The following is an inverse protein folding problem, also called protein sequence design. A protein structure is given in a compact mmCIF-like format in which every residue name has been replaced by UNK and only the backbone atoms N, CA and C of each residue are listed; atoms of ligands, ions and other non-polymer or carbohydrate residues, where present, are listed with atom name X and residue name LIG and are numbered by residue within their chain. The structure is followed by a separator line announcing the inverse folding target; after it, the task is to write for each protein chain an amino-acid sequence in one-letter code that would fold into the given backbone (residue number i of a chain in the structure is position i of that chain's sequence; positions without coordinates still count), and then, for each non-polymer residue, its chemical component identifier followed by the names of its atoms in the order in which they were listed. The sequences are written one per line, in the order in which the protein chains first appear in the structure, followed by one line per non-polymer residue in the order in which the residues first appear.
data_IF_464456572361
#
_entry.id   IF_464456572361
#
_cell.length_a   1.000
_cell.length_b   1.000
_cell.length_c   1.000
_cell.angle_alpha   90.00
_cell.angle_beta   90.00
_cell.angle_gamma   90.00
#
_symmetry.space_group_name_H-M   'P 1'
#
loop_
_entity.id
_entity.type
_entity.pdbx_description
1 polymer ?
#
# COMPACT_ATOMS: atom_id res chain seq x y z
N UNK A 1 12.79 -14.35 -19.09
CA UNK A 1 12.35 -14.24 -17.80
C UNK A 1 11.82 -12.48 -17.56
N UNK A 2 12.16 -11.51 -18.37
CA UNK A 2 11.55 -10.31 -18.06
C UNK A 2 9.95 -10.63 -18.38
N UNK A 3 9.54 -10.77 -19.43
CA UNK A 3 8.33 -11.03 -19.61
C UNK A 3 7.38 -12.17 -19.05
N UNK A 4 7.93 -13.00 -18.38
CA UNK A 4 7.24 -13.69 -17.64
C UNK A 4 6.84 -13.48 -16.17
N UNK A 5 7.92 -12.78 -15.73
CA UNK A 5 7.47 -11.60 -14.30
C UNK A 5 6.82 -10.37 -14.58
N UNK A 6 6.80 -9.74 -15.48
CA UNK A 6 5.65 -8.71 -15.75
C UNK A 6 4.09 -9.19 -15.96
N UNK A 7 4.56 -10.92 -16.95
CA UNK A 7 3.18 -11.22 -17.15
C UNK A 7 2.55 -12.02 -15.90
N UNK A 8 3.30 -12.22 -14.92
CA UNK A 8 3.13 -12.62 -13.42
C UNK A 8 2.20 -11.44 -12.83
N UNK A 9 3.31 -10.09 -12.46
CA UNK A 9 2.50 -8.88 -11.96
C UNK A 9 1.19 -8.78 -12.63
N UNK A 10 1.12 -9.38 -13.63
CA UNK A 10 -0.34 -8.54 -14.30
C UNK A 10 -1.37 -9.72 -13.71
N UNK A 11 -0.84 -11.14 -13.96
CA UNK A 11 -1.97 -11.81 -13.42
C UNK A 11 -2.37 -11.72 -12.19
N UNK A 12 -1.33 -11.55 -11.23
CA UNK A 12 -1.36 -10.93 -10.05
C UNK A 12 -2.61 -10.08 -9.63
N UNK A 13 -2.43 -8.99 -10.55
CA UNK A 13 -3.18 -7.51 -10.44
C UNK A 13 -4.46 -7.87 -10.40
N UNK A 14 -4.34 -8.98 -11.90
CA UNK A 14 -6.55 -8.95 -12.02
C UNK A 14 -7.13 -10.07 -11.46
N UNK A 15 -6.04 -11.32 -10.72
CA UNK A 15 -6.82 -12.33 -9.74
C UNK A 15 -6.55 -12.16 -9.01
N UNK A 16 -6.09 -11.33 -7.73
CA UNK A 16 -5.62 -11.05 -6.67
C UNK A 16 -5.70 -9.95 -5.68
N UNK A 17 -5.57 -8.37 -6.76
CA UNK A 17 -5.61 -7.09 -6.09
C UNK A 17 -7.16 -6.32 -6.47
N UNK A 18 -7.55 -6.80 -7.59
CA UNK A 18 -8.95 -6.72 -8.16
C UNK A 18 -10.11 -7.24 -7.34
N UNK A 19 -9.74 -7.86 -6.98
CA UNK A 19 -10.38 -8.90 -5.58
C UNK A 19 -10.58 -8.21 -4.73
N UNK A 20 -9.50 -7.89 -4.24
CA UNK A 20 -9.68 -7.18 -2.92
C UNK A 20 -9.73 -5.60 -2.88
N UNK A 21 -9.69 -5.08 -4.35
CA UNK A 21 -10.45 -4.01 -4.46
C UNK A 21 -11.09 -3.80 -5.83
N UNK A 22 -11.99 -3.64 -5.91
CA UNK A 22 -12.68 -3.78 -7.81
C UNK A 22 -12.60 -2.53 -8.24
N UNK A 23 -12.48 -1.75 -7.46
CA UNK A 23 -12.07 -0.47 -8.54
C UNK A 23 -10.77 -0.55 -9.24
N UNK A 24 -10.20 -1.00 -8.47
CA UNK A 24 -8.69 -1.77 -9.36
C UNK A 24 -8.61 -2.06 -11.19
N UNK A 25 -10.12 -2.05 -11.20
CA UNK A 25 -10.38 -3.03 -12.54
C UNK A 25 -10.42 -2.21 -13.87
N UNK A 26 -10.41 -0.28 -13.94
CA UNK A 26 -10.82 0.58 -14.24
C UNK A 26 -8.98 1.16 -14.64
N UNK A 27 -8.00 0.60 -13.76
CA UNK A 27 -7.14 1.28 -14.20
C UNK A 27 -5.76 0.22 -14.09
N UNK A 28 -5.95 -1.24 -14.50
CA UNK A 28 -5.21 -2.38 -15.29
C UNK A 28 -4.06 -1.32 -16.47
N UNK A 29 -4.95 -0.72 -17.28
CA UNK A 29 -4.14 -0.39 -18.51
C UNK A 29 -3.61 0.79 -18.79
N UNK A 30 -3.53 1.57 -17.60
CA UNK A 30 -3.69 3.05 -17.17
C UNK A 30 -2.22 3.71 -16.83
N UNK A 31 -1.53 2.58 -16.00
CA UNK A 31 -0.51 2.95 -14.57
C UNK A 31 0.65 2.11 -15.53
N UNK A 32 1.71 2.90 -16.17
CA UNK A 32 2.87 2.24 -16.32
C UNK A 32 3.52 1.80 -15.66
N UNK A 33 4.52 0.61 -15.33
CA UNK A 33 5.41 -0.20 -15.32
C UNK A 33 6.37 -0.48 -15.88
N UNK A 34 7.43 0.55 -14.64
CA UNK A 34 9.10 0.40 -15.86
C UNK A 34 9.78 -0.64 -14.65
N UNK A 35 10.26 -1.46 -15.51
CA UNK A 35 11.05 -2.94 -14.86
C UNK A 35 12.32 -2.86 -15.22
N UNK A 36 13.64 -2.56 -14.32
CA UNK A 36 14.63 -2.50 -14.98
C UNK A 36 15.44 -4.18 -14.37
N UNK A 37 16.00 -4.27 -15.42
CA UNK A 37 17.02 -5.08 -15.30
C UNK A 37 18.49 -4.93 -15.85
N UNK A 38 19.60 -4.65 -15.50
CA UNK A 38 20.69 -4.11 -15.27
C UNK A 38 20.56 -2.67 -15.73
N UNK A 39 21.08 -1.95 -17.09
CA UNK A 39 21.15 -0.78 -17.63
C UNK A 39 19.66 -0.96 -18.33
N UNK A 40 18.73 -1.59 -18.43
CA UNK A 40 17.75 -1.43 -19.46
C UNK A 40 16.59 -1.38 -18.94
N UNK A 41 15.57 -0.77 -18.99
CA UNK A 41 14.50 -0.01 -18.47
C UNK A 41 13.57 -1.07 -19.49
N UNK A 42 12.62 -1.08 -18.83
CA UNK A 42 11.35 -2.46 -19.56
C UNK A 42 10.09 -1.92 -18.84
N UNK A 43 9.04 -1.10 -19.93
CA UNK A 43 7.61 -0.16 -19.79
C UNK A 43 6.76 -1.16 -20.35
N UNK A 44 5.71 -1.40 -19.72
CA UNK A 44 4.76 -1.96 -19.50
C UNK A 44 3.71 -0.90 -19.35
N UNK A 45 2.14 -0.87 -20.40
CA UNK A 45 1.71 -0.03 -20.60
C UNK A 45 2.08 1.97 -20.94
N UNK A 46 3.20 1.50 -21.73
CA UNK A 46 4.06 3.13 -22.19
C UNK A 46 2.63 3.83 -22.88
N UNK A 47 3.19 5.31 -22.34
CA UNK A 47 2.52 6.10 -23.43
C UNK A 47 3.30 6.41 -24.44
N UNK A 48 2.37 6.89 -25.51
CA UNK A 48 3.28 7.76 -26.61
C UNK A 48 4.42 8.52 -26.24
N UNK A 49 3.93 9.26 -25.19
CA UNK A 49 5.41 10.58 -24.85
C UNK A 49 6.43 9.80 -24.15
N UNK A 50 5.84 8.48 -23.07
CA UNK A 50 7.62 7.90 -22.33
C UNK A 50 8.29 7.18 -23.77
N UNK A 51 7.95 6.82 -24.84
CA UNK A 51 8.42 6.59 -25.46
C UNK A 51 9.23 7.38 -26.66
N UNK A 52 8.56 8.43 -26.93
CA UNK A 52 9.26 9.83 -27.30
C UNK A 52 10.76 9.79 -26.67
N UNK A 53 10.39 10.28 -25.43
CA UNK A 53 11.30 10.63 -24.17
C UNK A 53 12.43 10.06 -23.90
N UNK A 54 12.01 8.77 -23.96
CA UNK A 54 13.13 7.72 -23.92
C UNK A 54 13.99 7.00 -25.57
N UNK A 55 12.99 7.21 -26.42
CA UNK A 55 13.72 6.70 -27.81
C UNK A 55 13.27 5.23 -27.56
N UNK A 56 12.30 4.58 -26.77
CA UNK A 56 12.10 3.03 -26.84
C UNK A 56 11.55 2.44 -27.85
N UNK A 57 11.83 1.78 -27.59
CA UNK A 57 11.54 0.40 -29.08
C UNK A 57 10.70 -0.83 -28.21
N UNK A 58 10.07 -1.27 -29.40
CA UNK A 58 9.33 -2.32 -29.32
C UNK A 58 10.25 -3.32 -28.78
N UNK A 59 9.41 -3.99 -27.73
CA UNK A 59 10.42 -5.37 -26.88
C UNK A 59 9.20 -6.74 -27.20
N UNK A 60 9.68 -7.40 -28.26
CA UNK A 60 8.92 -8.51 -28.73
C UNK A 60 8.20 -9.23 -26.82
N UNK A 61 7.28 -10.07 -26.69
CA UNK A 61 7.35 -10.46 -25.22
C UNK A 61 6.29 -11.64 -26.04
N UNK A 62 6.11 -13.07 -25.74
CA UNK A 62 4.99 -14.32 -25.71
C UNK A 62 4.01 -13.42 -25.16
N UNK A 63 2.22 -14.09 -25.29
CA UNK A 63 1.55 -13.98 -24.48
C UNK A 63 1.16 -12.18 -24.86
N UNK A 64 0.37 -12.11 -25.06
CA UNK A 64 -0.25 -10.31 -25.76
C UNK A 64 -0.12 -9.29 -24.34
N UNK A 65 1.43 -9.53 -24.29
CA UNK A 65 2.42 -8.38 -23.40
C UNK A 65 3.03 -7.30 -24.03
N UNK A 66 2.72 -5.77 -24.05
CA UNK A 66 3.25 -5.06 -25.51
C UNK A 66 4.46 -4.36 -24.67
N UNK A 67 5.53 -4.35 -24.50
CA UNK A 67 6.82 -3.93 -24.02
C UNK A 67 7.68 -3.33 -24.68
N UNK A 68 8.14 -2.26 -24.16
CA UNK A 68 8.61 -1.02 -24.63
C UNK A 68 10.14 -1.11 -23.80
N UNK A 69 11.44 -1.65 -24.62
CA UNK A 69 12.55 -1.29 -23.85
C UNK A 69 13.59 0.04 -24.53
N UNK A 70 13.95 0.92 -23.46
CA UNK A 70 15.22 1.50 -23.33
C UNK A 70 16.59 1.50 -22.52
N UNK A 71 17.58 2.07 -23.11
CA UNK A 71 18.81 2.12 -22.10
C UNK A 71 18.80 3.19 -21.26
N UNK A 72 19.05 3.09 -20.06
CA UNK A 72 19.20 3.99 -19.14
C UNK A 72 20.27 3.83 -17.97
N UNK A 73 21.44 3.79 -18.78
CA UNK A 73 23.16 4.20 -18.07
C UNK A 73 23.30 4.48 -16.74
N UNK A 74 22.45 5.67 -16.44
CA UNK A 74 22.21 6.17 -15.19
C UNK A 74 21.75 5.61 -14.20
N UNK A 75 21.00 4.30 -14.20
CA UNK A 75 20.31 3.61 -13.64
C UNK A 75 20.87 2.38 -12.67
N UNK A 76 22.07 2.26 -13.62
CA UNK A 76 22.82 0.91 -12.77
C UNK A 76 23.38 1.02 -11.21
N UNK A 77 22.90 0.18 -10.43
CA UNK A 77 23.35 -0.05 -9.03
C UNK A 77 22.44 0.58 -8.27
N UNK A 78 21.11 1.44 -8.84
CA UNK A 78 20.03 2.12 -8.55
C UNK A 78 19.01 1.60 -7.80
N UNK A 79 19.03 1.44 -6.39
CA UNK A 79 17.62 0.25 -6.24
C UNK A 79 15.99 1.38 -6.50
N UNK A 80 15.36 0.35 -7.06
CA UNK A 80 13.82 1.07 -7.42
C UNK A 80 12.95 0.11 -6.40
N UNK A 81 12.05 0.84 -6.11
CA UNK A 81 10.54 -0.16 -5.97
C UNK A 81 10.22 1.54 -5.21
N UNK A 82 9.18 1.77 -6.04
CA UNK A 82 8.77 3.01 -5.94
C UNK A 82 7.94 3.53 -7.12
N UNK A 83 6.61 4.07 -6.84
CA UNK A 83 5.80 4.75 -7.45
C UNK A 83 6.25 6.40 -7.50
N UNK A 84 6.18 6.94 -8.49
CA UNK A 84 6.80 8.72 -8.58
C UNK A 84 5.33 9.13 -9.20
N UNK A 85 5.50 10.54 -9.26
CA UNK A 85 4.62 11.70 -9.90
C UNK A 85 4.76 13.00 -9.80
N UNK A 86 5.40 14.11 -10.91
CA UNK A 86 5.94 15.08 -10.74
C UNK A 86 4.67 16.05 -11.31
N UNK A 87 4.34 16.69 -11.24
CA UNK A 87 3.82 18.38 -11.52
C UNK A 87 4.74 19.58 -12.35
N UNK A 88 5.71 19.30 -12.21
CA UNK A 88 7.07 20.53 -12.77
C UNK A 88 7.48 20.08 -13.79
N UNK A 89 8.04 19.17 -14.01
CA UNK A 89 9.46 19.25 -14.83
C UNK A 89 8.75 18.00 -16.14
N UNK A 90 8.51 18.40 -17.34
CA UNK A 90 7.98 17.96 -18.57
C UNK A 90 8.89 16.88 -19.10
N UNK A 91 10.79 17.08 -18.50
CA UNK A 91 11.34 15.71 -18.94
C UNK A 91 10.73 14.42 -18.24
N UNK A 92 10.23 14.52 -17.39
CA UNK A 92 10.37 13.41 -16.50
C UNK A 92 9.45 12.42 -16.68
N UNK A 93 9.47 10.87 -17.25
CA UNK A 93 8.41 9.90 -17.37
C UNK A 93 7.44 9.98 -16.77
N UNK A 94 7.46 10.46 -15.15
CA UNK A 94 5.97 10.58 -14.45
C UNK A 94 5.53 11.89 -14.43
N UNK A 95 5.82 12.93 -15.01
CA UNK A 95 5.13 14.26 -15.39
C UNK A 95 3.63 14.10 -15.48
N UNK A 96 2.80 14.81 -14.67
CA UNK A 96 1.41 14.18 -14.82
C UNK A 96 0.90 13.15 -14.69
N UNK A 97 1.46 11.57 -14.49
CA UNK A 97 1.37 10.45 -14.78
C UNK A 97 1.84 9.32 -13.65
N UNK A 98 1.23 8.61 -12.55
CA UNK A 98 1.82 8.58 -12.32
C UNK A 98 2.62 7.03 -12.94
N UNK A 99 3.91 6.76 -12.70
CA UNK A 99 4.44 5.57 -12.69
C UNK A 99 5.43 5.17 -11.78
N UNK A 100 4.82 3.71 -11.51
CA UNK A 100 5.88 3.04 -10.86
C UNK A 100 6.95 2.10 -11.26
N UNK A 101 8.27 2.47 -10.21
CA UNK A 101 9.71 2.01 -10.58
C UNK A 101 9.75 0.71 -10.12
N UNK A 102 10.44 -0.55 -10.96
CA UNK A 102 11.11 -1.51 -9.67
C UNK A 102 12.23 -2.63 -10.54
N UNK A 103 12.94 -3.01 -9.62
CA UNK A 103 14.04 -3.66 -10.31
C UNK A 103 13.61 -5.42 -10.23
N UNK A 104 14.72 -5.88 -10.39
CA UNK A 104 14.27 -7.49 -10.43
C UNK A 104 14.54 -8.03 -9.43
N UNK A 105 13.65 -8.90 -8.99
CA UNK A 105 13.40 -9.73 -7.15
C UNK A 105 14.54 -9.89 -6.40
N UNK A 106 16.01 -10.41 -7.38
CA UNK A 106 17.55 -10.27 -7.17
C UNK A 106 17.87 -9.01 -6.38
N UNK A 107 17.55 -7.78 -7.08
CA UNK A 107 18.05 -6.97 -6.88
C UNK A 107 17.45 -5.80 -5.76
N UNK A 108 16.13 -6.22 -5.52
CA UNK A 108 15.02 -5.99 -4.48
C UNK A 108 15.98 -6.77 -3.93
N UNK A 109 16.11 -7.84 -3.34
CA UNK A 109 16.50 -8.75 -2.16
C UNK A 109 18.06 -8.02 -1.72
N UNK A 110 18.58 -7.49 -2.57
CA UNK A 110 20.18 -6.91 -1.74
C UNK A 110 19.83 -5.37 -1.36
N UNK A 111 18.55 -4.81 -1.10
CA UNK A 111 18.20 -3.44 -0.38
C UNK A 111 17.11 -4.27 0.69
N UNK A 112 16.50 -4.87 0.01
CA UNK A 112 15.08 -5.77 0.94
C UNK A 112 15.38 -6.81 1.52
N UNK A 113 16.29 -7.77 2.49
CA UNK A 113 16.20 -8.82 2.72
C UNK A 113 14.74 -10.01 2.68
N UNK A 114 13.90 -9.00 3.64
CA UNK A 114 12.60 -10.03 3.26
C UNK A 114 12.05 -10.07 2.41
N UNK A 115 12.35 -9.59 1.10
CA UNK A 115 11.93 -9.64 -0.41
C UNK A 115 13.15 -11.08 -0.42
N UNK A 116 12.25 -12.36 -0.32
CA UNK A 116 12.92 -13.97 -0.61
C UNK A 116 12.60 -14.11 -2.17
N UNK A 117 11.79 -14.17 -2.38
CA UNK A 117 11.11 -14.51 -3.57
C UNK A 117 10.52 -13.90 -4.48
N UNK A 118 10.32 -14.06 -5.40
CA UNK A 118 9.70 -13.63 -6.85
C UNK A 118 7.63 -13.28 -6.51
N UNK A 119 7.36 -14.00 -5.49
CA UNK A 119 5.95 -13.64 -4.96
C UNK A 119 5.99 -12.02 -3.74
N UNK A 120 6.95 -12.28 -2.76
CA UNK A 120 7.40 -11.34 -2.22
C UNK A 120 7.57 -10.04 -2.94
N UNK A 121 8.26 -10.19 -3.53
CA UNK A 121 8.61 -8.95 -4.76
C UNK A 121 7.60 -8.55 -5.38
N UNK A 122 6.41 -9.58 -5.98
CA UNK A 122 5.25 -8.78 -6.65
C UNK A 122 4.38 -8.25 -6.43
N UNK A 123 4.19 -9.11 -4.63
CA UNK A 123 3.18 -8.36 -3.74
C UNK A 123 4.05 -7.05 -3.33
N UNK A 124 5.08 -6.50 -3.09
CA UNK A 124 5.66 -5.26 -3.31
C UNK A 124 5.45 -4.36 -4.34
N UNK A 125 5.76 -4.70 -5.86
CA UNK A 125 5.28 -4.40 -6.81
C UNK A 125 3.92 -3.53 -7.11
N UNK A 126 2.62 -5.01 -6.58
CA UNK A 126 1.34 -4.15 -6.70
C UNK A 126 1.22 -3.24 -5.55
N UNK A 127 2.36 -3.21 -3.90
CA UNK A 127 1.71 -1.86 -3.34
C UNK A 127 2.30 -0.73 -3.80
N UNK A 128 3.04 -0.45 -4.67
CA UNK A 128 4.02 0.54 -5.42
C UNK A 128 2.38 0.95 -6.33
N UNK A 129 2.06 -0.25 -7.28
CA UNK A 129 1.21 -0.01 -8.08
C UNK A 129 0.04 0.58 -7.53
N UNK A 130 -0.61 0.03 -6.21
CA UNK A 130 -1.65 0.54 -5.82
C UNK A 130 -1.20 1.91 -5.36
N UNK A 131 -0.07 2.44 -5.29
CA UNK A 131 0.02 4.01 -5.15
C UNK A 131 -0.14 4.89 -6.16
N UNK A 132 -0.03 4.25 -7.12
CA UNK A 132 -0.36 4.63 -8.67
C UNK A 132 -1.60 4.89 -8.89
N UNK A 133 -2.38 3.52 -8.64
CA UNK A 133 -3.99 3.85 -8.58
C UNK A 133 -4.44 4.94 -7.51
N UNK A 134 -4.00 4.96 -6.45
CA UNK A 134 -4.33 6.27 -5.34
C UNK A 134 -3.82 7.70 -5.95
N UNK A 135 -3.02 7.65 -6.81
CA UNK A 135 -2.64 9.09 -7.25
C UNK A 135 -3.57 9.35 -8.84
N UNK A 136 -4.06 8.64 -8.81
CA UNK A 136 -5.42 8.78 -9.78
C UNK A 136 -6.23 10.11 -9.83
N UNK A 137 -6.69 9.67 -8.45
CA UNK A 137 -7.55 10.09 -7.96
C UNK A 137 -7.58 11.59 -7.70
N UNK A 138 -8.32 12.71 -8.02
CA UNK A 138 -7.70 13.92 -7.90
C UNK A 138 -7.60 14.58 -6.51
N UNK A 139 -8.72 13.80 -5.43
CA UNK A 139 -8.51 14.42 -4.06
C UNK A 139 -7.87 13.72 -3.48
N UNK A 140 -6.65 12.87 -3.96
CA UNK A 140 -5.69 12.29 -2.96
C UNK A 140 -4.10 13.40 -3.86
N UNK A 141 -4.11 13.57 -5.22
CA UNK A 141 -3.49 14.64 -5.58
C UNK A 141 -3.38 16.23 -4.87
N UNK A 142 -4.60 16.92 -4.87
CA UNK A 142 -5.01 17.50 -4.47
C UNK A 142 -4.56 18.21 -2.71
N UNK A 143 -4.77 16.86 -1.83
CA UNK A 143 -4.32 17.28 -0.54
C UNK A 143 -2.89 16.96 -0.60
N UNK A 144 -2.23 15.68 -0.87
CA UNK A 144 -0.49 15.71 -1.01
C UNK A 144 0.07 16.77 -1.41
N UNK A 145 -0.40 17.34 -3.02
CA UNK A 145 -0.07 18.88 -3.25
C UNK A 145 0.08 20.65 -2.35
N UNK A 146 -1.25 20.24 -1.59
CA UNK A 146 -1.52 21.40 -1.08
C UNK A 146 -1.15 21.15 0.77
N UNK A 147 -0.93 20.01 0.75
CA UNK A 147 -0.84 20.23 2.79
C UNK A 147 -0.24 19.13 2.72
N UNK A 148 0.35 18.42 2.19
CA UNK A 148 1.30 17.14 2.72
C UNK A 148 3.17 17.71 2.07
N UNK A 149 2.89 17.83 0.91
CA UNK A 149 4.22 18.07 -0.23
C UNK A 149 4.97 19.03 0.52
N UNK A 150 6.19 18.85 0.90
CA UNK A 150 6.83 20.05 1.29
C UNK A 150 7.06 20.34 3.00
N UNK A 151 6.07 19.71 3.48
CA UNK A 151 5.72 19.91 4.92
C UNK A 151 6.08 18.89 5.64
N UNK A 152 5.93 17.53 5.49
CA UNK A 152 6.11 16.61 6.70
C UNK A 152 6.53 15.40 5.31
N UNK A 153 7.29 14.70 5.63
CA UNK A 153 7.15 12.75 5.08
C UNK A 153 6.88 12.02 6.22
N UNK A 154 6.64 10.87 5.20
CA UNK A 154 6.63 9.74 6.25
C UNK A 154 7.56 9.34 7.35
N UNK A 155 9.13 9.30 7.05
CA UNK A 155 10.31 9.20 7.84
C UNK A 155 10.09 10.68 8.70
N UNK A 156 9.76 11.69 8.40
CA UNK A 156 9.55 12.71 9.38
C UNK A 156 8.99 12.43 10.36
N UNK A 157 7.56 11.85 10.35
CA UNK A 157 6.83 11.23 11.04
C UNK A 157 7.13 10.08 11.83
N UNK A 158 7.30 9.62 11.26
CA UNK A 158 7.93 8.35 12.05
C UNK A 158 9.35 8.34 12.58
N UNK A 159 10.24 9.03 12.69
CA UNK A 159 11.12 9.94 13.57
C UNK A 159 10.92 10.10 15.00
N UNK A 160 9.39 10.46 15.35
CA UNK A 160 8.93 10.47 16.58
C UNK A 160 8.75 9.04 17.10
N UNK A 161 8.28 7.94 16.42
CA UNK A 161 7.86 6.48 16.54
C UNK A 161 9.11 5.91 16.87
N UNK A 162 10.37 6.37 16.50
CA UNK A 162 11.78 5.75 16.65
C UNK A 162 12.11 6.00 18.54
N UNK A 163 12.39 7.85 18.20
CA UNK A 163 12.92 8.62 19.01
C UNK A 163 12.44 8.84 20.64
N UNK A 164 10.93 9.22 20.50
CA UNK A 164 9.92 9.43 21.69
C UNK A 164 9.36 8.00 22.05
N UNK A 165 9.88 7.59 23.35
CA UNK A 165 8.94 6.38 24.01
C UNK A 165 7.48 6.62 23.91
N UNK A 166 6.97 7.82 24.68
CA UNK A 166 5.69 8.12 25.10
C UNK A 166 4.94 7.82 23.61
N UNK A 167 5.17 8.22 22.76
CA UNK A 167 4.78 8.64 21.45
C UNK A 167 4.82 6.90 20.55
N UNK A 168 5.55 6.34 20.97
CA UNK A 168 5.89 4.84 20.66
C UNK A 168 5.05 4.09 21.11
N UNK A 169 5.08 4.23 22.59
CA UNK A 169 3.57 3.14 23.49
C UNK A 169 2.70 3.61 23.38
N UNK A 170 1.95 5.01 22.89
CA UNK A 170 0.85 5.19 22.30
C UNK A 170 0.30 4.59 21.06
N UNK A 171 1.39 4.59 20.10
CA UNK A 171 0.92 4.34 19.15
C UNK A 171 0.48 2.66 18.80
N UNK A 172 1.93 2.01 19.52
CA UNK A 172 2.16 0.25 20.00
C UNK A 172 0.33 -0.03 20.79
N UNK A 173 -0.06 1.06 21.96
CA UNK A 173 -1.44 0.39 22.74
C UNK A 173 -2.27 0.51 21.00
N UNK A 174 -2.36 1.95 20.51
CA UNK A 174 -3.67 2.31 19.49
C UNK A 174 -3.05 0.94 18.54
N UNK A 175 -2.39 -0.07 17.83
CA UNK A 175 -2.10 -0.64 17.19
C UNK A 175 -2.74 -1.98 18.11
N UNK A 176 -2.24 -2.21 18.95
CA UNK A 176 -2.70 -3.86 19.83
C UNK A 176 -4.29 -3.57 19.97
N UNK A 177 -4.80 -2.25 20.10
CA UNK A 177 -6.35 -2.42 20.18
C UNK A 177 -7.28 -2.38 19.11
N UNK A 178 -6.70 -2.05 17.90
CA UNK A 178 -6.94 -2.25 16.67
C UNK A 178 -6.75 -4.34 16.56
N UNK A 179 -6.10 -5.02 17.14
CA UNK A 179 -5.84 -6.06 16.73
C UNK A 179 -6.73 -7.04 17.51
N UNK A 180 -6.50 -6.27 19.22
CA UNK A 180 -7.53 -6.67 19.63
C UNK A 180 -9.48 -7.22 19.15
N UNK A 181 -9.31 -5.73 18.42
CA UNK A 181 -10.93 -5.36 17.96
C UNK A 181 -11.00 -6.27 16.38
N UNK A 182 -9.94 -6.96 15.69
CA UNK A 182 -9.85 -7.60 14.75
C UNK A 182 -10.19 -9.40 15.34
N UNK A 183 -9.66 -9.33 16.65
CA UNK A 183 -9.99 -11.03 17.25
C UNK A 183 -11.16 -11.32 17.42
N UNK A 184 -11.76 -10.17 18.81
CA UNK A 184 -12.74 -10.40 19.24
C UNK A 184 -14.20 -11.01 18.30
N UNK A 185 -14.90 -11.95 18.62
CA UNK A 185 -15.83 -12.45 17.55
C UNK A 185 -16.98 -11.63 17.67
N UNK A 186 -17.57 -11.04 19.04
CA UNK A 186 -18.86 -9.80 18.99
C UNK A 186 -18.61 -8.92 19.03
N UNK A 187 -19.95 -7.95 17.84
CA UNK A 187 -20.27 -6.38 17.47
C UNK A 187 -19.97 -5.83 19.42
N UNK A 188 -20.59 -6.02 20.17
CA UNK A 188 -20.20 -5.43 21.65
C UNK A 188 -18.55 -5.36 21.78
N UNK A 189 -18.25 -6.46 21.85
CA UNK A 189 -16.39 -6.47 22.06
C UNK A 189 -15.89 -5.65 20.85
N UNK A 190 -16.07 -5.29 20.43
CA UNK A 190 -15.53 -4.44 19.30
C UNK A 190 -15.72 -3.16 19.15
N UNK A 191 -16.82 -2.78 19.47
CA UNK A 191 -17.26 -1.42 20.01
C UNK A 191 -16.57 -1.27 21.17
N UNK A 192 -16.26 -1.90 22.43
CA UNK A 192 -15.26 -1.49 23.76
C UNK A 192 -13.73 -1.20 22.95
N UNK A 193 -14.07 -2.35 22.09
CA UNK A 193 -12.19 -1.73 21.75
C UNK A 193 -12.10 -0.84 20.70
N UNK A 194 -13.09 -0.32 20.10
CA UNK A 194 -12.80 0.90 19.06
C UNK A 194 -12.76 2.08 20.13
N UNK A 195 -13.92 2.30 20.96
CA UNK A 195 -13.80 2.92 21.98
C UNK A 195 -12.75 3.65 22.74
N UNK A 196 -11.81 2.40 22.99
CA UNK A 196 -10.32 2.49 23.72
C UNK A 196 -9.09 3.16 22.96
N UNK A 197 -9.71 2.68 21.84
CA UNK A 197 -8.79 2.89 20.56
C UNK A 197 -8.70 4.22 20.27
N UNK A 198 -9.90 5.00 19.61
CA UNK A 198 -10.51 6.57 19.62
C UNK A 198 -9.59 7.17 21.18
N UNK A 199 -10.07 6.99 21.90
CA UNK A 199 -9.49 7.54 22.96
C UNK A 199 -8.09 7.61 23.76
N UNK A 200 -7.48 6.55 23.11
CA UNK A 200 -5.94 6.63 23.09
C UNK A 200 -5.20 7.07 22.20
N UNK A 201 -5.69 7.50 20.77
CA UNK A 201 -5.33 7.86 19.50
C UNK A 201 -5.42 9.46 19.90
N UNK A 202 -6.83 9.53 20.62
CA UNK A 202 -7.57 11.19 20.69
C UNK A 202 -6.31 11.71 21.78
N UNK A 203 -6.23 10.88 22.66
CA UNK A 203 -4.87 11.40 24.40
C UNK A 203 -3.65 11.68 23.69
N UNK A 204 -2.99 10.81 23.00
CA UNK A 204 -1.97 10.97 21.84
C UNK A 204 -1.78 11.81 21.19
N UNK A 205 -2.46 11.98 20.76
CA UNK A 205 -2.53 13.46 19.67
C UNK A 205 -2.52 15.12 20.51
N UNK A 206 -3.56 14.80 21.10
CA UNK A 206 -4.12 16.32 22.39
C UNK A 206 -2.39 16.47 22.89
N UNK A 207 -1.52 15.39 23.72
CA UNK A 207 -0.34 15.58 24.10
C UNK A 207 0.50 15.48 23.02
N UNK A 208 0.60 15.27 22.03
CA UNK A 208 1.47 15.99 21.31
C UNK A 208 1.51 17.20 20.21
N UNK A 209 0.40 17.70 20.37
CA UNK A 209 -0.24 18.86 19.85
C UNK A 209 0.35 19.77 21.01
N UNK A 210 0.02 19.74 22.36
CA UNK A 210 0.59 20.14 23.46
C UNK A 210 2.44 20.88 23.41
N UNK A 211 2.67 19.21 23.71
CA UNK A 211 4.02 19.14 23.35
C UNK A 211 5.22 19.78 22.47
N UNK A 212 4.39 20.20 20.92
CA UNK A 212 5.34 20.67 20.01
C UNK A 212 4.32 21.52 18.90
N UNK A 213 3.47 22.11 19.96
CA UNK A 213 2.80 23.22 18.98
C UNK A 213 2.28 22.46 17.69
N UNK A 214 1.87 21.55 17.13
CA UNK A 214 2.01 21.05 16.00
C UNK A 214 0.70 19.77 15.72
N UNK A 215 -0.04 19.99 14.85
CA UNK A 215 -0.66 19.02 15.01
C UNK A 215 -0.76 18.07 14.24
N UNK A 216 -0.63 16.47 14.16
CA UNK A 216 0.01 15.53 13.04
C UNK A 216 -1.44 14.66 12.59
N UNK A 217 -2.54 15.17 12.94
CA UNK A 217 -3.82 14.83 12.46
C UNK A 217 -3.65 14.08 11.23
N UNK A 218 -3.63 15.33 10.40
CA UNK A 218 -3.78 15.10 8.94
C UNK A 218 -2.83 14.08 8.15
N UNK A 219 -1.61 14.58 8.98
CA UNK A 219 -0.35 13.45 8.14
C UNK A 219 -0.53 12.30 8.75
N UNK A 220 -0.54 11.90 9.66
CA UNK A 220 -0.89 10.31 10.63
C UNK A 220 -2.42 9.92 9.44
N UNK A 221 -3.31 10.25 9.61
CA UNK A 221 -4.50 10.03 8.54
C UNK A 221 -4.15 9.87 7.22
N UNK A 222 -3.36 10.94 6.48
CA UNK A 222 -3.04 10.61 5.02
C UNK A 222 -2.14 9.44 5.26
N UNK A 223 -0.97 9.91 5.97
CA UNK A 223 -0.49 8.46 5.84
C UNK A 223 -0.94 6.84 5.85
N UNK A 224 -1.72 7.06 6.53
CA UNK A 224 -2.37 5.94 7.20
C UNK A 224 -3.38 5.26 6.12
N UNK A 225 -4.32 6.27 5.56
CA UNK A 225 -4.63 5.92 4.03
C UNK A 225 -3.81 5.62 2.94
N UNK A 226 -2.69 6.18 2.88
CA UNK A 226 -2.22 5.91 1.59
C UNK A 226 -1.26 4.20 1.93
N UNK A 227 -0.32 4.62 2.69
CA UNK A 227 0.43 3.31 3.01
C UNK A 227 0.16 2.09 3.61
N UNK A 228 -0.92 2.20 4.40
CA UNK A 228 -2.06 1.45 5.47
C UNK A 228 -3.05 0.23 4.00
N UNK A 229 -3.12 1.06 3.36
CA UNK A 229 -3.88 0.52 2.40
C UNK A 229 -3.22 0.30 1.29
N UNK A 230 -2.19 0.73 0.84
CA UNK A 230 -1.29 -0.26 -0.47
C UNK A 230 -0.93 -1.18 1.04
N UNK A 231 -0.22 -1.72 1.77
CA UNK A 231 -0.15 -2.43 2.62
C UNK A 231 -1.29 -3.28 2.77
N UNK A 232 -2.20 -3.30 2.84
CA UNK A 232 -3.55 -3.65 2.84
C UNK A 232 -3.31 -4.58 1.65
N UNK A 233 -3.08 -4.13 0.44
CA UNK A 233 -3.46 -4.80 -0.95
C UNK A 233 -2.32 -5.68 -1.00
N UNK A 234 -1.13 -5.44 -0.48
CA UNK A 234 0.26 -6.79 -0.26
C UNK A 234 -0.21 -8.09 0.67
N UNK A 235 -0.53 -7.21 1.39
CA UNK A 235 -1.56 -8.68 2.44
C UNK A 235 -2.73 -9.49 1.92
N UNK A 236 -3.68 -8.46 1.24
CA UNK A 236 -4.84 -9.50 0.34
C UNK A 236 -4.17 -10.36 -0.87
N UNK A 237 -2.76 -9.82 -1.29
CA UNK A 237 -2.48 -10.47 -2.62
C UNK A 237 -1.50 -11.37 -2.00
N UNK A 238 -0.93 -11.66 -0.96
CA UNK A 238 -0.17 -12.42 -0.39
C UNK A 238 -1.04 -13.79 0.16
N UNK A 239 -2.14 -13.62 0.94
CA UNK A 239 -3.05 -14.36 1.08
C UNK A 239 -4.20 -15.09 0.04
N UNK A 240 -4.37 -14.50 -1.25
CA UNK A 240 -4.49 -14.87 -2.43
C UNK A 240 -3.67 -15.77 -3.02
N UNK A 241 -2.46 -16.20 -2.94
CA UNK A 241 -1.51 -16.70 -3.63
C UNK A 241 -1.59 -18.04 -3.69
N UNK A 242 -2.08 -18.77 -2.70
CA UNK A 242 -2.39 -20.06 -2.49
C UNK A 242 -3.84 -20.48 -3.52
N UNK A 243 -4.52 -19.69 -4.01
CA UNK A 243 -5.80 -19.82 -4.62
C UNK A 243 -5.37 -19.30 -6.47
N UNK A 244 -3.99 -19.66 -6.52
CA UNK A 244 -3.55 -18.73 -7.92
C UNK A 244 -2.70 -20.04 -8.89
N UNK A 245 -3.06 -20.12 -9.87
CA UNK A 245 -2.44 -20.98 -10.71
C UNK A 245 -0.98 -20.55 -11.33
N UNK A 246 -0.06 -22.37 -10.46
CA UNK A 246 1.45 -21.82 -11.48
C UNK A 246 1.94 -21.62 -12.37
N UNK A 247 2.22 -20.78 -12.94
CA UNK A 247 3.09 -20.88 -14.29
C UNK A 247 4.43 -21.31 -14.43
N UNK A 248 4.01 -22.63 -15.48
CA UNK A 248 4.95 -23.65 -15.58
C UNK A 248 6.17 -22.77 -16.44
N UNK A 249 6.19 -22.05 -16.81
CA UNK A 249 7.29 -20.97 -17.74
C UNK A 249 7.58 -20.31 -17.09
N UNK A 250 7.39 -19.47 -15.68
CA UNK A 250 7.89 -18.89 -15.06
C UNK A 250 8.86 -19.90 -13.96
N UNK A 251 7.84 -21.07 -13.70
CA UNK A 251 9.09 -21.71 -12.50
C UNK A 251 9.66 -22.36 -13.44
N UNK A 252 9.86 -22.80 -14.48
CA UNK A 252 11.03 -23.41 -14.99
C UNK A 252 12.35 -22.02 -15.48
N UNK A 253 11.94 -20.53 -15.18
CA UNK A 253 12.95 -20.11 -15.62
C UNK A 253 13.45 -18.98 -14.48
N UNK A 254 12.86 -19.08 -13.71
CA UNK A 254 13.16 -18.38 -12.53
C UNK A 254 12.92 -18.96 -11.25
N UNK A 255 14.61 -18.93 -10.93
CA UNK A 255 14.60 -19.43 -9.79
C UNK A 255 14.46 -18.57 -8.48
N UNK A 256 14.05 -17.80 -8.54
CA UNK A 256 13.79 -16.93 -7.50
C UNK A 256 12.26 -16.90 -6.93
N UNK A 257 11.22 -17.97 -7.74
CA UNK A 257 9.96 -17.96 -7.86
C UNK A 257 9.75 -19.38 -7.25
N UNK A 258 8.92 -19.72 -5.92
CA UNK A 258 8.67 -20.77 -5.23
C UNK A 258 7.61 -21.69 -5.19
N UNK A 259 6.80 -20.57 -6.50
CA UNK A 259 5.34 -21.54 -7.11
C UNK A 259 4.63 -21.81 -6.05
N UNK A 260 4.32 -20.66 -5.24
CA UNK A 260 3.25 -19.92 -3.74
C UNK A 260 3.45 -21.25 -2.70
N UNK A 261 5.15 -22.36 -3.15
CA UNK A 261 5.09 -22.93 -1.48
C UNK A 261 4.52 -23.04 -0.09
N UNK A 262 4.95 -21.16 -0.20
CA UNK A 262 4.93 -20.69 1.11
C UNK A 262 4.30 -20.01 1.34
N UNK A 263 2.66 -19.92 0.77
CA UNK A 263 1.53 -19.13 0.38
C UNK A 263 0.14 -20.09 0.81
N UNK A 264 0.62 -21.30 0.22
CA UNK A 264 -0.58 -22.36 0.25
C UNK A 264 -1.40 -22.55 1.50
N UNK A 265 -0.54 -21.96 2.82
CA UNK A 265 -1.19 -21.86 4.22
C UNK A 265 -0.99 -21.00 4.17
N UNK A 266 -1.60 -19.74 3.85
CA UNK A 266 -0.94 -18.75 4.20
C UNK A 266 -1.19 -18.17 5.85
N UNK A 267 -0.33 -17.66 6.31
CA UNK A 267 -0.40 -17.58 8.25
C UNK A 267 0.03 -16.02 8.10
N UNK A 268 -0.90 -15.43 8.65
CA UNK A 268 -0.19 -13.80 8.58
C UNK A 268 1.14 -13.40 10.03
N UNK A 269 0.49 -14.95 11.12
CA UNK A 269 2.04 -14.78 12.00
C UNK A 269 3.55 -14.42 11.88
N UNK A 270 3.83 -15.34 10.33
CA UNK A 270 5.05 -15.11 9.90
C UNK A 270 5.50 -14.35 8.90
N UNK A 271 4.38 -12.95 9.03
CA UNK A 271 4.73 -11.55 8.68
C UNK A 271 4.26 -10.24 9.72
N UNK A 272 4.76 -10.90 10.80
CA UNK A 272 4.38 -9.25 11.61
C UNK A 272 4.69 -8.00 11.47
N UNK A 273 5.66 -7.42 10.25
CA UNK A 273 6.00 -6.41 9.48
C UNK A 273 4.66 -5.66 8.33
N UNK A 274 3.66 -6.64 8.42
CA UNK A 274 2.51 -6.39 8.06
C UNK A 274 2.24 -5.63 8.86
N UNK A 275 1.84 -6.19 10.13
CA UNK A 275 0.58 -5.96 10.79
C UNK A 275 1.22 -5.05 12.22
N UNK A 276 1.90 -5.64 12.53
CA UNK A 276 2.86 -5.14 13.93
C UNK A 276 3.41 -3.76 13.66
N UNK A 277 3.35 -2.99 14.76
CA UNK A 277 4.50 -1.95 14.69
C UNK A 277 5.68 -1.71 15.43
N UNK A 278 6.62 -1.38 14.72
CA UNK A 278 7.90 -1.93 14.32
C UNK A 278 9.05 -0.53 14.15
N UNK A 279 10.21 -0.30 15.16
CA UNK A 279 10.95 0.12 14.69
C UNK A 279 11.80 0.70 13.15
N UNK A 280 11.77 -0.77 12.58
CA UNK A 280 12.49 -0.85 11.24
C UNK A 280 11.42 -0.78 10.25
N UNK A 281 10.10 -0.75 10.50
CA UNK A 281 9.33 -0.25 10.02
C UNK A 281 8.41 1.43 10.06
N UNK A 282 8.06 1.71 8.84
CA UNK A 282 6.81 3.01 9.36
C UNK A 282 5.28 2.92 9.95
N UNK A 283 5.48 2.92 11.26
CA UNK A 283 4.46 2.51 11.93
C UNK A 283 2.71 2.89 11.14
N UNK A 284 2.82 3.78 10.26
CA UNK A 284 1.45 4.14 9.52
C UNK A 284 0.89 2.95 8.78
N UNK A 285 2.11 1.88 8.27
CA UNK A 285 1.95 0.94 7.23
C UNK A 285 0.87 -0.22 8.62
N UNK A 286 1.34 -0.42 9.49
CA UNK A 286 0.28 -1.08 10.29
C UNK A 286 -0.52 -0.49 10.86
N UNK A 287 -0.39 0.39 11.81
CA UNK A 287 -2.03 1.04 12.15
C UNK A 287 -3.04 1.24 10.71
N UNK A 288 -2.68 1.73 9.78
CA UNK A 288 -3.34 1.85 8.49
C UNK A 288 -3.97 0.57 7.64
N UNK A 289 -2.96 -0.40 7.75
CA UNK A 289 -3.76 -1.57 7.24
C UNK A 289 -4.74 -2.42 8.40
N UNK A 290 -4.70 -2.42 9.84
CA UNK A 290 -5.42 -3.08 10.60
C UNK A 290 -6.59 -2.09 10.51
N UNK A 291 -6.60 -0.95 10.98
CA UNK A 291 -7.93 0.02 9.98
C UNK A 291 -8.36 -0.21 8.74
N UNK A 292 -7.91 -0.51 7.92
CA UNK A 292 -8.53 -1.18 6.39
C UNK A 292 -9.48 -2.58 6.77
N UNK A 293 -8.70 -3.36 7.48
CA UNK A 293 -8.79 -4.84 7.78
C UNK A 293 -10.14 -4.63 8.93
N UNK A 294 -10.70 -3.82 9.73
CA UNK A 294 -11.22 -3.54 10.69
C UNK A 294 -12.62 -3.42 10.07
N UNK A 295 -12.45 -1.79 9.29
CA UNK A 295 -13.62 -1.65 7.93
C UNK A 295 -13.99 -3.08 7.22
N UNK A 296 -13.44 -3.77 6.73
CA UNK A 296 -13.64 -4.69 5.95
C UNK A 296 -14.43 -6.01 6.79
N UNK A 297 -13.93 -6.60 8.45
CA UNK A 297 -14.64 -6.81 9.17
C UNK A 297 -15.72 -6.26 9.68
N UNK A 298 -16.18 -5.34 9.53
CA UNK A 298 -17.58 -4.82 10.16
C UNK A 298 -18.45 -4.18 8.69
N UNK A 299 -17.91 -4.89 7.93
CA UNK A 299 -18.51 -4.56 6.54
C UNK A 299 -19.48 -2.75 6.27
N UNK A 300 -18.29 -2.06 6.47
CA UNK A 300 -18.22 -0.84 6.07
C UNK A 300 -17.65 -0.32 4.75
N UNK A 301 -18.99 0.04 3.76
CA UNK A 301 -18.54 0.18 2.38
C UNK A 301 -17.36 1.68 2.37
N UNK A 302 -16.13 1.30 2.08
CA UNK A 302 -15.29 2.70 2.16
C UNK A 302 -14.06 2.78 0.99
N UNK A 303 -14.20 1.49 0.60
CA UNK A 303 -13.00 1.45 -0.71
C UNK A 303 -13.62 2.30 -2.81
N UNK A 304 -14.61 2.46 -2.25
CA UNK A 304 -15.48 3.57 -3.81
C UNK A 304 -14.52 4.81 -3.51
N UNK A 305 -15.14 5.70 -2.87
CA UNK A 305 -14.30 7.27 -2.63
C UNK A 305 -13.77 7.35 -2.11
N UNK A 306 -13.05 6.45 -1.44
CA UNK A 306 -12.12 6.57 -0.41
C UNK A 306 -11.09 7.21 -0.87
N UNK A 307 -10.28 7.42 -1.74
CA UNK A 307 -9.30 8.72 -3.11
C UNK A 307 -9.52 9.33 -3.30
N UNK A 308 -11.07 9.83 -3.49
CA UNK A 308 -11.48 11.02 -4.16
C UNK A 308 -12.30 12.32 -3.11
N UNK A 309 -11.85 11.90 -1.84
CA UNK A 309 -12.47 12.87 -0.75
C UNK A 309 -11.23 12.94 0.51
N UNK A 310 -11.57 13.89 1.57
CA UNK A 310 -10.72 13.98 2.35
C UNK A 310 -10.66 13.17 3.69
N UNK A 311 -12.23 12.18 3.58
CA UNK A 311 -12.13 11.45 4.87
C UNK A 311 -10.46 10.35 4.84
N UNK A 312 -10.60 10.16 6.33
CA UNK A 312 -9.62 9.37 6.95
C UNK A 312 -10.41 7.80 6.96
N UNK A 313 -9.45 7.43 7.32
CA UNK A 313 -9.57 5.44 7.51
C UNK A 313 -10.12 5.86 9.11
N UNK A 314 -9.58 6.67 9.69
CA UNK A 314 -10.19 6.45 11.59
C UNK A 314 -10.99 7.34 11.44
N UNK A 315 -11.29 8.55 10.60
CA UNK A 315 -12.88 9.13 10.36
C UNK A 315 -14.24 8.13 10.26
N UNK A 316 -13.70 7.61 9.17
CA UNK A 316 -14.87 6.32 8.98
C UNK A 316 -15.08 5.25 10.50
N UNK A 317 -14.05 4.71 10.77
CA UNK A 317 -13.95 4.08 11.99
C UNK A 317 -14.75 4.59 13.30
N UNK A 318 -14.63 6.00 13.35
CA UNK A 318 -14.97 7.05 13.93
C UNK A 318 -16.52 7.04 14.23
N UNK A 319 -16.85 7.28 13.20
CA UNK A 319 -18.25 7.36 12.57
C UNK A 319 -19.41 6.17 12.86
N UNK A 320 -18.75 5.20 12.20
CA UNK A 320 -19.50 4.07 12.54
C UNK A 320 -19.49 3.82 14.09
N UNK A 321 -18.37 4.06 14.89
CA UNK A 321 -18.47 3.80 16.42
C UNK A 321 -19.47 4.55 16.77
N UNK A 322 -19.90 5.81 16.68
CA UNK A 322 -20.75 7.18 17.43
C UNK A 322 -22.27 6.46 16.72
N UNK A 323 -22.72 5.67 14.94
CA UNK A 323 -23.78 5.18 14.69
C UNK A 323 -24.20 4.06 15.90
N UNK A 324 -22.93 3.20 16.36
CA UNK A 324 -23.15 1.91 17.16
C UNK A 324 -24.42 3.06 18.48
N UNK A 325 -23.22 3.46 19.48
CA UNK A 325 -23.69 4.12 20.11
C UNK A 325 -24.94 5.18 20.31
N UNK A 326 -25.40 5.89 19.38
CA UNK A 326 -26.66 5.99 19.14
C UNK A 326 -27.59 4.97 19.37
N UNK A 327 -27.53 3.73 18.23
CA UNK A 327 -28.20 2.92 18.60
C UNK A 327 -28.49 2.10 19.40
N UNK A 328 -27.42 2.09 20.56
CA UNK A 328 -27.36 1.75 21.98
C UNK A 328 -28.27 2.34 23.02
N UNK A 329 -28.39 3.62 22.82
CA UNK A 329 -29.23 4.59 23.66
C UNK A 329 -30.37 4.23 23.00
N UNK A 330 -30.85 4.83 22.11
CA UNK A 330 -32.30 4.43 21.56
C UNK A 330 -32.73 3.39 22.01
N UNK A 331 -32.02 2.22 21.82
CA UNK A 331 -32.43 0.70 22.20
C UNK A 331 -33.05 0.82 23.60
N UNK A 332 -32.11 1.66 24.38
CA UNK A 332 -31.98 1.50 26.30
C UNK A 332 -33.38 2.15 26.23
N UNK A 333 -33.54 3.34 25.73
CA UNK A 333 -34.41 4.14 26.12
C UNK A 333 -35.97 3.53 25.33
N UNK A 334 -36.48 2.40 24.85
CA UNK A 334 -37.54 2.05 24.27
C UNK A 334 -37.75 1.12 25.61
N UNK A 335 -36.86 0.67 26.39
CA UNK A 335 -37.40 -0.68 27.47
C UNK A 335 -37.68 -0.22 28.48
#
# INVERSE_FOLDING_TARGET
MVCERLAFVESIYKNAAVKAWPQLADSVDIVPLVYFKDDTGYINHATERMVELTGATLFECHKDLKLYKYIDPGFLGTFKLITKLDFTDTCLLHYNLPVTYCNSPENAHLSIPAISSTEEWAARVIHEYFHAYQLLHQGTRDIYRQQIAHKMTVDSLNANYIVVDWFKQGIDKENALLLKALEVPTRDSVIICLQAFVQAREQRRDVFEMTYHYNIDLYEDYFEKMEGTARYMEFQVMKNYGNLVVSPTLAAVDTFFHAFKDFKRFNLEKFPWLYKTQRAYRYVYATGMNQARLLDKLQVPYKEDLFDTSISLYAILHQWLEQQERKMKENQGRN
#
